data_IF_295154319782
#
_entry.id   IF_295154319782
#
_cell.length_a   1.000
_cell.length_b   1.000
_cell.length_c   1.000
_cell.angle_alpha   90.00
_cell.angle_beta   90.00
_cell.angle_gamma   90.00
#
_symmetry.space_group_name_H-M   'P 1'
#
loop_
_entity.id
_entity.type
_entity.pdbx_description
1 polymer ?
#
# COMPACT_ATOMS: atom_id res chain seq x y z
N UNK A 1 -13.38 2.72 19.25
CA UNK A 1 -14.47 3.34 18.17
C UNK A 1 -14.87 2.08 17.61
N UNK A 2 -14.81 1.86 17.07
CA UNK A 2 -14.70 0.89 15.97
C UNK A 2 -15.39 -0.69 16.02
N UNK A 3 -14.19 -1.53 16.75
CA UNK A 3 -14.49 -2.40 17.24
C UNK A 3 -15.46 -2.52 18.34
N UNK A 4 -16.03 -1.39 19.20
CA UNK A 4 -17.37 -1.57 20.19
C UNK A 4 -18.30 -1.17 19.32
N UNK A 5 -17.97 -0.57 17.95
CA UNK A 5 -19.81 -0.39 17.48
C UNK A 5 -19.96 -1.41 16.70
N UNK A 6 -19.19 -2.34 15.95
CA UNK A 6 -19.43 -3.19 15.02
C UNK A 6 -19.99 -4.69 15.78
N UNK A 7 -21.44 -4.86 14.95
CA UNK A 7 -21.88 -6.13 15.06
C UNK A 7 -21.54 -7.74 14.50
N UNK A 8 -20.47 -8.48 15.27
CA UNK A 8 -19.95 -9.76 15.07
C UNK A 8 -21.16 -10.54 14.76
N UNK A 9 -20.99 -11.42 13.53
CA UNK A 9 -21.90 -12.18 13.32
C UNK A 9 -21.08 -13.33 14.16
N UNK A 10 -22.18 -14.30 14.62
CA UNK A 10 -21.59 -15.34 15.97
C UNK A 10 -20.92 -16.27 15.39
N UNK A 11 -20.57 -16.34 14.39
CA UNK A 11 -20.10 -17.93 13.75
C UNK A 11 -18.14 -16.93 13.57
N UNK A 12 -18.29 -15.88 13.44
CA UNK A 12 -16.89 -15.34 13.46
C UNK A 12 -16.18 -15.26 15.15
N UNK A 13 -14.85 -16.32 14.49
CA UNK A 13 -14.24 -16.09 15.80
C UNK A 13 -12.79 -15.69 15.95
N UNK A 14 -12.63 -15.17 14.83
CA UNK A 14 -11.01 -14.44 14.40
C UNK A 14 -10.98 -12.84 13.81
N UNK A 15 -10.50 -12.26 14.56
CA UNK A 15 -11.06 -10.78 13.57
C UNK A 15 -9.58 -10.26 13.37
N UNK A 16 -8.95 -10.09 12.10
CA UNK A 16 -7.75 -9.29 11.38
C UNK A 16 -8.01 -8.13 11.00
N UNK A 17 -6.81 -7.45 11.96
CA UNK A 17 -6.86 -5.92 11.80
C UNK A 17 -5.29 -5.68 10.78
N UNK A 18 -5.16 -5.00 9.83
CA UNK A 18 -4.20 -4.58 8.83
C UNK A 18 -3.70 -3.11 9.63
N UNK A 19 -2.33 -3.24 10.05
CA UNK A 19 -1.72 -1.57 10.16
C UNK A 19 -1.04 -1.25 9.15
N UNK A 20 -1.37 -0.64 8.39
CA UNK A 20 -0.37 -0.07 7.33
C UNK A 20 0.45 1.17 8.08
N UNK A 21 1.38 1.65 7.59
CA UNK A 21 2.42 2.69 8.34
C UNK A 21 3.33 2.35 9.63
N UNK A 22 3.05 1.38 10.32
CA UNK A 22 3.02 1.04 11.44
C UNK A 22 4.79 0.89 11.73
N UNK A 23 5.57 1.58 12.76
CA UNK A 23 6.60 1.82 12.64
C UNK A 23 7.66 0.96 13.29
N UNK A 24 7.39 -0.18 12.36
CA UNK A 24 8.03 -1.68 12.80
C UNK A 24 8.01 -2.03 13.94
N UNK A 25 8.20 -3.41 13.96
CA UNK A 25 7.30 -4.76 15.50
C UNK A 25 7.39 -3.95 16.31
N UNK A 26 8.46 -2.82 16.87
CA UNK A 26 8.22 -2.61 18.19
C UNK A 26 7.98 -1.47 18.83
N UNK A 27 6.86 -0.95 18.34
CA UNK A 27 6.44 0.73 18.42
C UNK A 27 5.00 0.58 18.93
N UNK A 28 4.34 -0.64 18.80
CA UNK A 28 3.47 -1.02 18.81
C UNK A 28 2.52 -1.24 19.92
N UNK A 29 3.71 -1.02 21.17
CA UNK A 29 2.77 -1.85 22.07
C UNK A 29 1.93 -1.32 22.87
N UNK A 30 1.61 -0.07 22.88
CA UNK A 30 -0.52 0.14 23.14
C UNK A 30 -0.63 -0.20 22.67
N UNK A 31 -0.90 -0.06 21.33
CA UNK A 31 -1.78 -1.11 20.31
C UNK A 31 -2.58 -2.45 20.70
N UNK A 32 -0.78 -3.40 21.24
CA UNK A 32 -1.18 -4.66 21.37
C UNK A 32 -1.95 -4.75 22.78
N UNK A 33 -1.37 -3.90 23.63
CA UNK A 33 -1.85 -3.59 25.47
C UNK A 33 -3.69 -3.67 25.10
N UNK A 34 -3.77 -2.56 23.69
CA UNK A 34 -5.40 -2.13 23.79
C UNK A 34 -6.23 -3.49 23.11
N UNK A 35 -5.99 -3.96 21.79
CA UNK A 35 -6.28 -4.90 21.51
C UNK A 35 -6.27 -6.53 22.51
N UNK A 36 -5.51 -6.69 23.44
CA UNK A 36 -5.56 -7.39 24.79
C UNK A 36 -6.70 -7.31 25.35
N UNK A 37 -6.74 -6.34 25.71
CA UNK A 37 -7.81 -5.60 26.67
C UNK A 37 -9.16 -6.05 26.09
N UNK A 38 -9.42 -4.99 24.93
CA UNK A 38 -10.53 -5.63 23.98
C UNK A 38 -11.15 -6.92 23.96
N UNK A 39 -10.48 -7.98 23.70
CA UNK A 39 -10.19 -9.29 23.64
C UNK A 39 -10.55 -9.50 24.94
N UNK A 40 -10.45 -9.07 25.45
CA UNK A 40 -10.44 -10.31 27.06
C UNK A 40 -11.39 -9.26 28.11
N UNK A 41 -11.80 -8.68 27.62
CA UNK A 41 -12.69 -7.22 28.47
C UNK A 41 -14.45 -6.95 28.09
N UNK A 42 -13.92 -6.65 26.51
CA UNK A 42 -15.27 -6.33 25.73
C UNK A 42 -15.68 -7.00 24.20
N UNK A 43 -14.62 -8.07 24.34
CA UNK A 43 -15.31 -8.66 22.62
C UNK A 43 -16.43 -9.21 22.90
N UNK A 44 -17.25 -9.92 22.04
CA UNK A 44 -17.90 -10.90 22.10
C UNK A 44 -17.86 -11.99 22.59
N UNK A 45 -18.55 -13.54 23.20
CA UNK A 45 -17.53 -14.30 23.73
C UNK A 45 -17.34 -15.33 22.60
N UNK A 46 -17.82 -15.23 21.21
CA UNK A 46 -17.69 -15.90 20.11
C UNK A 46 -16.11 -16.03 20.10
N UNK A 47 -15.44 -14.65 20.23
CA UNK A 47 -14.04 -14.13 19.71
C UNK A 47 -13.23 -14.77 20.29
N UNK A 48 -11.91 -15.49 19.60
CA UNK A 48 -11.32 -16.13 20.00
C UNK A 48 -9.93 -15.54 19.98
N UNK A 49 -9.64 -14.58 18.65
CA UNK A 49 -8.22 -14.74 18.42
C UNK A 49 -8.29 -13.21 17.68
N UNK A 50 -7.25 -12.20 18.00
CA UNK A 50 -7.22 -11.52 16.98
C UNK A 50 -5.55 -11.52 15.90
N UNK A 51 -5.37 -11.14 14.57
CA UNK A 51 -4.78 -11.20 14.27
C UNK A 51 -4.16 -9.83 13.61
N UNK A 52 -3.52 -9.61 14.21
CA UNK A 52 -2.54 -8.09 13.87
C UNK A 52 -1.51 -8.02 12.74
N UNK A 53 -2.17 -8.24 11.56
CA UNK A 53 -1.09 -7.94 10.21
C UNK A 53 -0.63 -7.14 9.65
N UNK A 54 0.96 -7.09 9.94
CA UNK A 54 1.71 -5.96 9.05
C UNK A 54 1.83 -6.40 7.66
N UNK A 55 1.71 -5.74 6.72
CA UNK A 55 2.01 -5.41 5.66
C UNK A 55 3.52 -5.59 5.48
N UNK A 56 3.96 -6.43 4.76
CA UNK A 56 5.39 -6.02 4.67
C UNK A 56 5.61 -4.83 3.43
N UNK A 57 6.47 -4.33 3.76
CA UNK A 57 6.82 -3.32 3.10
C UNK A 57 7.48 -3.47 1.69
N UNK A 58 6.45 -3.96 1.17
CA UNK A 58 7.21 -4.32 -0.43
C UNK A 58 6.60 -3.89 -1.93
N UNK A 59 5.12 -3.48 -1.42
CA UNK A 59 3.84 -2.71 -2.04
C UNK A 59 3.82 -1.75 -2.15
N UNK A 60 4.58 -0.96 -1.27
CA UNK A 60 4.76 0.62 -1.62
C UNK A 60 6.75 0.58 -2.55
N UNK A 61 6.85 -0.43 -3.13
CA UNK A 61 7.61 -0.65 -4.24
C UNK A 61 7.02 -0.86 -4.99
N UNK A 62 5.76 -0.78 -5.63
CA UNK A 62 5.31 -0.55 -7.15
C UNK A 62 6.13 -0.72 -8.31
N UNK A 63 6.87 -1.22 -9.29
CA UNK A 63 7.64 -1.25 -9.81
C UNK A 63 7.18 -0.01 -10.84
N UNK A 64 5.91 -0.21 -10.83
CA UNK A 64 5.62 1.36 -11.85
C UNK A 64 5.76 2.92 -10.90
N UNK A 65 5.49 2.71 -9.40
CA UNK A 65 6.02 3.98 -8.59
C UNK A 65 7.35 4.15 -8.32
N UNK A 66 8.50 3.05 -8.76
CA UNK A 66 9.95 3.27 -9.01
C UNK A 66 10.33 3.88 -9.81
N UNK A 67 9.88 3.66 -10.75
CA UNK A 67 10.11 3.93 -12.24
C UNK A 67 9.43 5.29 -12.32
N UNK A 68 8.50 5.90 -11.87
CA UNK A 68 7.67 7.34 -11.94
C UNK A 68 8.72 8.08 -11.03
N UNK A 69 9.26 7.84 -9.88
CA UNK A 69 9.89 8.90 -9.02
C UNK A 69 11.35 8.79 -9.87
N UNK A 70 11.58 7.94 -10.33
CA UNK A 70 13.30 7.96 -11.27
C UNK A 70 12.97 9.41 -12.29
N UNK A 71 11.98 8.89 -13.33
CA UNK A 71 11.50 9.93 -14.51
C UNK A 71 11.21 11.08 -13.55
N UNK A 72 11.06 11.58 -12.59
CA UNK A 72 10.46 12.42 -11.78
C UNK A 72 11.59 13.47 -11.81
N UNK A 73 12.78 12.34 -10.53
CA UNK A 73 13.79 13.06 -11.03
C UNK A 73 14.94 13.46 -11.81
N UNK A 74 14.66 12.83 -12.98
CA UNK A 74 15.31 13.21 -14.12
C UNK A 74 14.68 14.35 -15.01
N UNK A 75 13.20 14.88 -14.49
CA UNK A 75 12.31 15.56 -15.12
C UNK A 75 12.72 16.84 -14.57
N UNK A 76 13.02 16.60 -13.52
CA UNK A 76 13.61 17.92 -12.33
C UNK A 76 15.10 18.51 -12.81
N UNK A 77 15.86 18.00 -13.81
CA UNK A 77 17.09 18.38 -14.16
C UNK A 77 17.05 19.39 -15.66
N UNK A 78 15.41 18.88 -15.90
CA UNK A 78 15.39 19.06 -17.08
C UNK A 78 14.52 20.60 -17.49
N UNK A 79 15.38 21.85 -17.39
CA UNK A 79 14.50 23.36 -17.47
C UNK A 79 13.39 23.52 -18.73
N UNK A 80 13.50 23.00 -20.01
CA UNK A 80 12.36 22.93 -20.36
C UNK A 80 12.83 21.58 -21.50
N UNK A 81 11.21 21.24 -21.59
CA UNK A 81 11.39 19.89 -22.77
C UNK A 81 10.44 20.80 -24.33
N UNK A 82 11.28 21.27 -25.57
CA UNK A 82 10.85 21.66 -26.27
C UNK A 82 10.06 20.62 -27.66
N UNK A 83 10.52 19.60 -27.69
CA UNK A 83 9.97 18.59 -28.20
C UNK A 83 9.08 17.19 -27.35
N UNK A 84 8.11 16.93 -28.21
CA UNK A 84 7.73 15.85 -27.76
C UNK A 84 8.19 14.00 -27.48
N UNK A 85 9.36 14.47 -28.86
CA UNK A 85 10.65 13.47 -28.89
C UNK A 85 11.31 13.25 -27.30
N UNK A 86 11.20 14.00 -26.76
CA UNK A 86 12.49 14.92 -25.75
C UNK A 86 11.62 13.67 -24.56
N UNK A 87 10.19 13.48 -24.62
CA UNK A 87 9.87 12.79 -23.29
C UNK A 87 9.97 11.45 -23.70
N UNK A 88 9.49 11.41 -24.91
CA UNK A 88 10.08 9.68 -25.13
C UNK A 88 11.24 9.10 -24.85
N UNK A 89 12.04 9.70 -25.06
CA UNK A 89 13.66 9.73 -24.71
C UNK A 89 13.71 9.54 -23.27
N UNK A 90 13.25 10.09 -22.33
CA UNK A 90 12.97 10.67 -20.79
C UNK A 90 12.39 9.30 -20.20
N UNK A 91 11.40 8.88 -20.86
CA UNK A 91 10.72 7.87 -20.11
C UNK A 91 11.42 6.38 -21.12
N UNK A 92 12.16 6.23 -22.12
CA UNK A 92 12.29 5.22 -22.38
C UNK A 92 13.75 4.82 -21.56
N UNK A 93 14.34 5.75 -21.02
CA UNK A 93 15.56 5.20 -19.91
C UNK A 93 15.55 4.50 -18.51
N UNK A 94 14.17 4.71 -18.45
CA UNK A 94 13.40 3.71 -17.08
C UNK A 94 12.54 3.11 -17.55
N UNK A 95 11.45 2.96 -18.66
CA UNK A 95 10.84 1.99 -19.32
C UNK A 95 10.86 1.68 -20.35
N UNK A 96 10.08 0.56 -20.76
CA UNK A 96 9.66 0.38 -22.24
C UNK A 96 8.61 0.77 -22.59
N UNK A 97 9.28 1.76 -23.26
CA UNK A 97 7.44 2.51 -24.08
C UNK A 97 6.65 1.69 -25.37
N UNK A 98 5.91 1.87 -25.75
CA UNK A 98 5.11 0.96 -26.65
C UNK A 98 3.89 2.07 -27.65
N UNK A 99 4.42 2.31 -28.81
CA UNK A 99 3.24 3.65 -29.50
C UNK A 99 2.24 2.97 -29.80
N UNK A 100 0.91 3.48 -29.32
CA UNK A 100 -0.42 2.88 -30.07
C UNK A 100 -0.36 3.70 -31.93
N UNK A 101 -0.87 2.55 -32.84
CA UNK A 101 -0.16 2.42 -34.37
C UNK A 101 0.89 2.39 -34.94
N UNK A 102 1.49 2.06 -33.96
CA UNK A 102 2.59 1.07 -34.75
C UNK A 102 3.69 0.05 -33.90
N UNK A 103 3.07 -0.14 -32.81
CA UNK A 103 3.24 -1.25 -31.43
C UNK A 103 2.22 -2.15 -31.68
N UNK A 104 1.16 -1.37 -31.54
CA UNK A 104 -0.07 -1.93 -31.46
C UNK A 104 -1.53 -1.48 -31.93
N UNK A 105 -1.95 -2.39 -33.21
CA UNK A 105 -3.36 -2.06 -33.79
C UNK A 105 -4.32 -1.73 -32.91
N UNK A 106 -5.39 -0.25 -33.04
CA UNK A 106 -6.45 -0.25 -32.61
C UNK A 106 -7.60 -1.26 -33.57
N UNK A 107 -7.79 -2.28 -33.29
CA UNK A 107 -9.45 -2.86 -34.22
C UNK A 107 -10.68 -2.33 -33.75
#
# INVERSE_FOLDING_TARGET
HTLKSFDFDPSIETVRLFADGCGGQNKNTNMMAMLAYWLLEESPKHIRQIELIFPIVGHSFIPPDRVFGLIEKDIKKISVIVEVSGYDDLIRKHSTIRKIGIDWDLF
#
